data_IF_117503154417
#
_entry.id   IF_117503154417
#
_cell.length_a   1.000
_cell.length_b   1.000
_cell.length_c   1.000
_cell.angle_alpha   90.00
_cell.angle_beta   90.00
_cell.angle_gamma   90.00
#
_symmetry.space_group_name_H-M   'P 1'
#
loop_
_entity.id
_entity.type
_entity.pdbx_description
1 polymer ?
#
# COMPACT_ATOMS: atom_id res chain seq x y z
N UNK A 1 40.19 31.86 21.07
CA UNK A 1 40.25 30.16 21.14
C UNK A 1 40.09 29.42 20.05
N UNK A 2 40.84 29.14 19.34
CA UNK A 2 40.25 27.91 17.82
C UNK A 2 40.05 26.78 18.51
N UNK A 3 38.40 26.60 18.64
CA UNK A 3 38.12 25.25 18.21
C UNK A 3 38.78 24.45 17.32
N UNK A 4 39.73 23.43 17.21
CA UNK A 4 40.25 22.91 16.74
C UNK A 4 39.58 21.51 16.72
N UNK A 5 38.70 20.98 15.88
CA UNK A 5 37.62 19.69 16.00
C UNK A 5 38.70 18.42 15.82
N UNK A 6 38.86 18.01 16.75
CA UNK A 6 39.51 16.82 17.68
C UNK A 6 38.58 15.63 17.36
N UNK A 7 39.01 14.65 16.36
CA UNK A 7 38.64 13.45 15.46
C UNK A 7 37.06 12.98 16.40
N UNK A 8 36.41 13.34 15.09
CA UNK A 8 34.83 12.78 15.48
C UNK A 8 34.81 11.38 15.69
N UNK A 9 34.79 11.31 16.62
CA UNK A 9 34.78 9.24 16.69
C UNK A 9 34.01 8.39 15.83
N UNK A 10 33.91 7.67 15.54
CA UNK A 10 33.60 6.67 14.47
C UNK A 10 31.82 5.86 15.32
N UNK A 11 30.35 6.36 14.98
CA UNK A 11 29.60 5.33 15.44
C UNK A 11 29.13 4.61 14.75
N UNK A 12 28.89 3.07 15.12
CA UNK A 12 28.31 2.72 14.53
C UNK A 12 26.82 2.72 13.77
N UNK A 13 26.35 3.22 14.45
CA UNK A 13 24.69 3.92 14.06
C UNK A 13 24.47 5.42 14.23
N UNK A 14 23.98 5.86 13.21
CA UNK A 14 22.92 7.34 13.18
C UNK A 14 21.89 7.42 14.17
N UNK A 15 21.76 8.01 14.99
CA UNK A 15 20.56 8.21 15.81
C UNK A 15 19.47 9.40 14.71
N UNK A 16 18.13 9.78 14.93
CA UNK A 16 17.55 10.54 14.46
C UNK A 16 17.71 12.13 14.79
N UNK A 17 18.47 12.25 15.88
CA UNK A 17 19.05 13.63 16.58
C UNK A 17 20.41 14.50 16.13
N UNK A 18 20.97 12.99 14.97
CA UNK A 18 22.21 13.28 14.48
C UNK A 18 22.14 14.20 13.95
N UNK A 19 23.70 15.16 13.68
CA UNK A 19 24.06 16.61 12.52
C UNK A 19 25.00 16.29 11.50
N UNK A 20 24.71 16.42 10.37
CA UNK A 20 25.84 16.80 9.54
C UNK A 20 26.61 18.24 9.70
N UNK A 21 27.99 17.79 9.94
CA UNK A 21 29.00 19.05 10.26
C UNK A 21 29.28 19.34 9.03
N UNK A 22 29.50 20.74 8.71
CA UNK A 22 30.07 21.00 7.36
C UNK A 22 30.97 22.54 7.68
N UNK A 23 32.41 21.96 7.60
CA UNK A 23 33.53 22.95 7.89
C UNK A 23 34.23 22.94 6.40
N UNK A 24 34.14 24.62 6.26
CA UNK A 24 35.18 25.05 4.69
C UNK A 24 36.09 25.59 5.48
N UNK A 25 36.82 25.58 4.34
CA UNK A 25 38.43 26.00 4.59
C UNK A 25 38.12 27.56 5.12
N UNK A 26 37.61 28.30 4.08
CA UNK A 26 37.02 29.61 4.36
C UNK A 26 36.05 29.89 5.06
N UNK A 27 36.67 31.28 5.94
CA UNK A 27 36.64 31.70 7.09
C UNK A 27 36.00 30.31 8.64
N UNK A 28 37.05 29.80 8.89
CA UNK A 28 36.55 29.08 10.22
C UNK A 28 35.33 28.77 10.40
N UNK A 29 34.03 28.99 9.72
CA UNK A 29 32.81 28.02 10.13
C UNK A 29 32.58 27.32 10.36
N UNK A 30 32.20 26.44 11.02
CA UNK A 30 31.69 25.56 11.17
C UNK A 30 29.91 25.26 11.29
N UNK A 31 29.29 25.49 10.37
CA UNK A 31 27.66 25.22 10.25
C UNK A 31 27.27 23.61 10.57
N UNK A 32 26.16 23.00 10.96
CA UNK A 32 25.47 21.89 11.52
C UNK A 32 23.86 22.09 10.67
N UNK A 33 23.71 20.57 10.60
CA UNK A 33 21.98 20.78 10.50
C UNK A 33 21.48 19.08 10.92
N UNK A 34 20.36 19.35 11.33
CA UNK A 34 19.88 17.56 11.36
C UNK A 34 19.48 17.11 9.70
N UNK A 35 20.08 15.59 9.67
CA UNK A 35 19.46 15.15 8.74
C UNK A 35 18.65 14.95 7.39
N UNK A 36 17.18 15.72 8.54
CA UNK A 36 15.66 15.91 8.09
C UNK A 36 15.79 17.40 7.28
N UNK A 37 16.32 18.25 7.79
CA UNK A 37 16.63 19.68 7.42
C UNK A 37 17.64 19.77 6.30
N UNK A 38 18.34 19.25 5.65
CA UNK A 38 19.29 19.29 5.01
C UNK A 38 18.90 20.19 3.60
N UNK A 39 18.97 20.80 2.97
CA UNK A 39 17.84 21.25 1.77
C UNK A 39 18.69 20.48 0.50
N UNK A 40 17.88 20.38 -0.15
CA UNK A 40 18.15 19.52 -1.67
C UNK A 40 17.01 20.58 -2.52
N UNK A 41 18.54 20.13 -3.60
CA UNK A 41 18.13 21.54 -4.75
C UNK A 41 17.29 20.65 -6.22
N UNK A 42 16.36 20.66 -6.30
CA UNK A 42 15.19 19.60 -7.10
C UNK A 42 14.74 20.29 -7.98
N UNK A 43 14.88 20.43 -9.39
CA UNK A 43 13.80 21.00 -10.38
C UNK A 43 13.73 22.43 -10.23
N UNK A 44 14.89 23.48 -9.87
CA UNK A 44 14.55 24.96 -8.98
C UNK A 44 13.85 25.18 -8.30
N UNK A 45 14.08 24.19 -7.38
CA UNK A 45 13.55 24.45 -5.92
C UNK A 45 13.84 24.00 -5.15
N UNK A 46 14.46 24.75 -4.17
CA UNK A 46 14.75 23.92 -2.58
C UNK A 46 13.68 23.94 -1.91
N UNK A 47 14.15 22.48 -1.40
CA UNK A 47 12.95 21.44 -0.13
C UNK A 47 13.71 21.19 0.70
N UNK A 48 13.09 20.69 2.05
CA UNK A 48 13.97 19.58 2.55
C UNK A 48 14.49 18.26 2.38
N UNK A 49 15.27 17.46 3.09
CA UNK A 49 15.68 16.25 3.01
C UNK A 49 14.38 15.28 2.90
N UNK A 50 13.69 15.60 4.32
CA UNK A 50 12.41 14.97 5.17
C UNK A 50 11.20 15.61 4.39
N UNK A 51 11.11 16.50 3.74
CA UNK A 51 10.19 17.02 3.03
C UNK A 51 9.96 15.83 1.68
N UNK A 52 11.33 15.69 0.82
CA UNK A 52 11.13 15.10 -0.48
C UNK A 52 11.08 13.71 0.34
N UNK A 53 11.48 12.94 0.93
CA UNK A 53 11.28 11.58 1.58
C UNK A 53 9.99 11.13 1.96
N UNK A 54 9.34 12.24 2.11
CA UNK A 54 7.76 11.98 3.00
C UNK A 54 6.81 12.31 1.56
N UNK A 55 7.38 12.74 0.22
CA UNK A 55 6.36 12.26 -0.94
C UNK A 55 6.13 10.47 -1.09
N UNK A 56 6.89 10.01 -0.92
CA UNK A 56 6.85 8.68 -0.95
C UNK A 56 6.85 7.99 0.68
N UNK A 57 5.35 7.62 0.88
CA UNK A 57 5.15 6.78 2.03
C UNK A 57 4.50 5.02 2.00
N UNK A 58 5.45 4.49 2.94
CA UNK A 58 5.49 3.13 2.25
C UNK A 58 4.98 2.39 4.11
N UNK A 59 4.24 1.30 3.65
CA UNK A 59 4.19 0.85 5.06
C UNK A 59 5.23 0.11 5.86
N UNK A 60 6.15 0.08 5.36
CA UNK A 60 7.33 -0.11 6.25
C UNK A 60 7.55 1.16 7.25
N UNK A 61 7.16 2.08 7.23
CA UNK A 61 7.43 3.18 7.76
C UNK A 61 6.33 3.59 9.01
N UNK A 62 5.26 2.10 9.11
CA UNK A 62 4.31 2.12 9.99
C UNK A 62 4.66 0.60 10.32
N UNK A 63 5.64 0.30 10.33
CA UNK A 63 6.50 -1.03 11.22
C UNK A 63 6.35 -2.24 10.49
N UNK A 64 5.87 -1.88 9.14
CA UNK A 64 5.53 -3.35 8.62
C UNK A 64 7.14 -4.05 8.38
N UNK A 65 7.03 -5.16 8.68
CA UNK A 65 7.97 -6.38 8.59
C UNK A 65 8.10 -6.98 7.17
N UNK A 66 7.37 -7.50 6.46
CA UNK A 66 7.60 -8.09 4.89
C UNK A 66 8.11 -9.50 4.83
N UNK A 67 8.16 -9.97 6.20
CA UNK A 67 9.13 -11.15 5.70
C UNK A 67 8.42 -12.31 5.51
N UNK A 68 7.01 -12.02 5.63
CA UNK A 68 5.72 -13.27 5.92
C UNK A 68 5.25 -14.31 6.08
N UNK A 69 5.64 -13.78 7.51
CA UNK A 69 5.49 -14.25 9.20
C UNK A 69 4.55 -13.24 10.07
N UNK A 70 5.45 -11.88 10.16
CA UNK A 70 5.46 -11.06 11.51
C UNK A 70 3.81 -10.61 10.44
N UNK A 71 2.90 -10.37 11.49
CA UNK A 71 1.28 -9.78 11.21
C UNK A 71 1.64 -8.15 10.48
N UNK A 72 1.32 -8.04 9.65
CA UNK A 72 2.07 -6.53 8.93
C UNK A 72 0.49 -6.20 8.98
N UNK A 73 -0.88 -6.15 9.58
CA UNK A 73 -1.87 -5.69 9.12
C UNK A 73 -2.56 -4.80 9.45
N UNK A 74 -1.89 -4.54 11.06
CA UNK A 74 -2.00 -3.37 11.81
C UNK A 74 -1.26 -1.91 11.31
N UNK A 75 -0.03 -2.33 10.68
CA UNK A 75 0.90 -1.21 10.02
C UNK A 75 0.34 -0.72 8.34
N UNK A 76 -0.61 -1.71 7.78
CA UNK A 76 -0.92 -1.56 6.57
C UNK A 76 -2.03 -0.58 6.76
N UNK A 77 -3.13 -1.39 8.06
CA UNK A 77 -4.14 0.21 8.19
C UNK A 77 -3.96 1.39 8.32
N UNK A 78 -3.20 1.37 10.06
CA UNK A 78 -2.14 2.70 10.15
C UNK A 78 -1.74 3.60 9.18
N UNK A 79 -1.00 3.11 7.83
CA UNK A 79 -0.53 3.92 6.85
C UNK A 79 -1.87 4.00 6.11
N UNK A 80 -2.86 2.94 5.99
CA UNK A 80 -3.75 3.74 4.94
C UNK A 80 -4.61 4.49 5.91
N UNK A 81 -4.99 5.06 6.88
CA UNK A 81 -5.74 5.55 8.08
C UNK A 81 -5.44 6.92 7.92
N UNK A 82 -3.62 7.53 7.58
CA UNK A 82 -2.94 8.72 7.72
C UNK A 82 -2.63 8.80 6.24
N UNK A 83 -2.67 8.04 5.54
CA UNK A 83 -2.34 8.47 4.25
C UNK A 83 -3.48 8.12 2.96
N UNK A 84 -3.26 8.92 1.77
CA UNK A 84 -4.40 8.23 0.73
C UNK A 84 -3.51 7.76 -0.12
N UNK A 85 -2.14 7.69 -0.38
CA UNK A 85 -1.79 7.19 -1.48
C UNK A 85 -0.20 6.60 -0.66
N UNK A 86 -0.44 5.24 -0.95
CA UNK A 86 0.82 4.13 -0.09
C UNK A 86 1.12 3.41 -1.05
N UNK A 87 2.60 2.79 -0.94
CA UNK A 87 3.66 2.28 -1.11
C UNK A 87 3.74 1.15 -0.69
N UNK A 88 3.74 -0.13 -1.24
CA UNK A 88 4.03 -1.39 -1.11
C UNK A 88 5.54 -1.86 -1.49
N UNK A 89 6.68 -1.43 -0.60
CA UNK A 89 7.91 -2.32 -1.40
C UNK A 89 7.90 -3.86 -1.50
N UNK A 90 8.96 -4.57 -2.32
CA UNK A 90 8.89 -5.60 -2.17
C UNK A 90 9.33 -6.49 -0.86
N UNK A 91 8.28 -7.66 -1.07
CA UNK A 91 8.28 -8.28 0.42
C UNK A 91 7.12 -9.23 -0.01
N UNK A 92 7.25 -9.38 1.38
CA UNK A 92 6.10 -10.65 1.73
C UNK A 92 5.20 -10.30 2.79
N UNK A 93 4.15 -9.63 2.93
CA UNK A 93 3.65 -9.02 3.42
C UNK A 93 2.32 -10.57 4.33
N UNK A 94 2.28 -10.79 5.31
CA UNK A 94 1.26 -11.42 5.91
C UNK A 94 0.63 -10.82 6.56
N UNK A 95 -0.93 -10.85 6.06
CA UNK A 95 -2.24 -10.09 6.57
C UNK A 95 -3.12 -10.83 7.37
N UNK A 96 -3.25 -10.83 8.90
CA UNK A 96 -3.55 -11.94 9.43
C UNK A 96 -5.24 -11.17 9.21
N UNK A 97 -5.47 -10.09 9.26
CA UNK A 97 -6.88 -9.48 9.19
C UNK A 97 -6.92 -8.65 7.94
N UNK A 98 -8.17 -8.62 6.95
CA UNK A 98 -8.29 -7.94 6.27
C UNK A 98 -8.34 -6.48 6.37
N UNK A 99 -7.28 -5.35 5.28
CA UNK A 99 -7.44 -4.21 5.53
C UNK A 99 -8.79 -3.38 4.86
N UNK A 100 -9.02 -2.42 5.51
CA UNK A 100 -10.20 -2.16 5.43
C UNK A 100 -10.14 -0.76 4.51
N UNK A 101 -10.02 -0.71 3.61
CA UNK A 101 -10.05 0.67 2.73
C UNK A 101 -11.30 1.89 2.57
N UNK A 102 -11.09 2.88 2.88
CA UNK A 102 -11.91 4.18 2.77
C UNK A 102 -11.79 4.35 0.95
N UNK A 103 -12.69 5.22 0.64
CA UNK A 103 -12.80 5.84 -0.88
C UNK A 103 -11.86 6.81 -0.97
N UNK A 104 -11.36 7.48 -1.79
CA UNK A 104 -9.68 7.59 -2.78
C UNK A 104 -8.85 7.39 -2.08
N UNK A 105 -8.50 6.19 -2.03
CA UNK A 105 -6.92 5.61 -1.86
C UNK A 105 -6.47 4.95 -3.27
N UNK A 106 -5.05 5.39 -3.45
CA UNK A 106 -3.90 5.02 -4.06
C UNK A 106 -3.20 3.83 -3.32
N UNK A 107 -2.63 2.92 -3.89
CA UNK A 107 -1.98 1.85 -3.04
C UNK A 107 -1.14 1.20 -4.29
N UNK A 108 -0.03 1.38 -4.56
CA UNK A 108 1.14 1.05 -5.60
C UNK A 108 1.85 -0.40 -4.74
N UNK A 109 2.10 -1.27 -5.33
CA UNK A 109 3.38 -2.66 -5.13
C UNK A 109 4.61 -1.88 -5.88
N UNK A 110 5.78 -2.32 -5.64
CA UNK A 110 6.85 -2.30 -6.09
C UNK A 110 6.92 -3.15 -7.73
N UNK A 111 5.60 -4.10 -7.72
CA UNK A 111 5.49 -4.95 -8.81
C UNK A 111 5.15 -6.46 -8.45
N UNK A 112 4.48 -6.71 -9.13
CA UNK A 112 3.68 -7.92 -9.10
C UNK A 112 4.48 -9.45 -8.83
N UNK A 113 5.75 -9.51 -9.09
CA UNK A 113 6.98 -10.14 -9.08
C UNK A 113 7.56 -10.62 -7.90
N UNK A 114 7.54 -9.43 -6.91
CA UNK A 114 8.07 -9.15 -5.95
C UNK A 114 7.26 -8.77 -4.69
N UNK A 115 6.20 -7.85 -4.77
CA UNK A 115 5.14 -7.50 -3.47
C UNK A 115 4.23 -8.63 -3.45
N UNK A 116 4.38 -9.61 -2.62
CA UNK A 116 3.51 -9.96 -2.33
C UNK A 116 2.46 -10.37 -1.01
N UNK A 117 1.10 -10.09 -1.15
CA UNK A 117 0.24 -10.17 -0.26
C UNK A 117 -0.21 -11.50 0.16
N UNK A 118 0.03 -11.59 1.39
CA UNK A 118 -0.19 -13.16 1.84
C UNK A 118 -1.42 -13.00 3.25
N UNK A 119 -3.09 -13.02 2.74
CA UNK A 119 -3.99 -13.00 3.77
C UNK A 119 -4.50 -14.07 4.00
N UNK A 120 -4.80 -13.93 5.40
CA UNK A 120 -5.00 -15.48 6.56
C UNK A 120 -6.06 -15.44 6.17
N UNK A 121 -7.05 -14.51 6.08
CA UNK A 121 -8.33 -14.37 5.61
C UNK A 121 -8.93 -14.50 4.06
N UNK A 122 -10.34 -14.45 4.09
CA UNK A 122 -10.87 -14.18 2.76
C UNK A 122 -10.71 -13.12 1.71
N UNK A 123 -10.04 -11.67 2.31
CA UNK A 123 -9.77 -10.74 1.31
C UNK A 123 -8.43 -10.40 1.80
N UNK A 124 -7.70 -9.74 1.15
CA UNK A 124 -6.20 -9.16 1.63
C UNK A 124 -7.21 -7.41 1.55
N UNK A 125 -7.77 -7.01 0.68
CA UNK A 125 -8.63 -5.68 0.92
C UNK A 125 -10.09 -5.40 0.97
N UNK A 126 -10.51 -4.83 1.63
CA UNK A 126 -12.09 -4.71 1.35
C UNK A 126 -11.81 -2.96 1.18
N UNK A 127 -12.24 -2.49 -0.17
CA UNK A 127 -12.26 -1.57 -0.32
C UNK A 127 -13.84 -0.45 -0.27
N UNK A 128 -13.94 0.28 0.41
CA UNK A 128 -15.24 0.60 0.87
C UNK A 128 -16.00 2.20 -0.20
N UNK A 129 -17.17 2.42 -0.46
CA UNK A 129 -17.71 3.58 -0.92
C UNK A 129 -17.78 4.61 0.08
N UNK A 130 -18.19 5.89 -0.54
CA UNK A 130 -18.44 7.24 0.40
C UNK A 130 -19.77 7.46 0.84
N UNK A 131 -19.81 6.11 1.69
CA UNK A 131 -21.19 5.64 3.03
C UNK A 131 -20.90 5.42 4.18
N UNK A 132 -22.15 5.65 4.81
CA UNK A 132 -22.16 5.16 5.97
C UNK A 132 -21.07 5.78 6.86
N UNK A 133 -19.69 4.75 7.84
CA UNK A 133 -18.41 5.42 8.86
C UNK A 133 -17.62 5.41 8.06
N UNK A 134 -17.69 5.35 6.57
CA UNK A 134 -16.12 5.61 5.69
C UNK A 134 -16.93 6.89 4.73
N UNK A 135 -17.56 7.25 4.73
CA UNK A 135 -18.29 8.43 4.64
C UNK A 135 -17.19 9.90 4.52
N UNK A 136 -16.36 9.79 3.29
CA UNK A 136 -15.37 11.32 2.93
C UNK A 136 -15.75 13.02 2.76
N UNK A 137 -16.82 12.38 2.16
CA UNK A 137 -17.14 13.54 1.14
C UNK A 137 -18.95 13.68 1.62
N UNK A 138 -19.35 14.37 1.89
CA UNK A 138 -20.98 14.50 2.75
C UNK A 138 -21.10 15.21 1.33
N UNK A 139 -21.05 16.10 0.78
CA UNK A 139 -21.55 16.64 -0.72
C UNK A 139 -21.91 15.99 -1.50
N UNK A 140 -21.39 15.04 -1.81
CA UNK A 140 -21.27 14.16 -3.07
C UNK A 140 -22.26 12.81 -2.66
N UNK A 141 -22.22 12.22 -3.90
CA UNK A 141 -23.33 10.83 -3.83
C UNK A 141 -22.38 9.44 -3.10
N UNK A 142 -22.98 8.79 -2.44
CA UNK A 142 -22.34 7.73 -1.63
C UNK A 142 -21.85 6.88 -2.10
N UNK A 143 -21.96 6.41 -3.20
CA UNK A 143 -21.76 5.04 -4.07
C UNK A 143 -20.34 5.07 -4.36
N UNK A 144 -19.63 6.02 -4.98
CA UNK A 144 -18.52 6.04 -5.65
C UNK A 144 -17.59 5.66 -4.64
N UNK A 145 -16.25 5.34 -5.08
CA UNK A 145 -14.85 4.47 -4.58
C UNK A 145 -13.28 5.47 -4.91
N UNK A 146 -13.57 5.50 -6.24
CA UNK A 146 -11.95 5.88 -6.60
C UNK A 146 -10.81 5.98 -6.11
N UNK A 147 -10.57 4.58 -5.48
CA UNK A 147 -9.64 4.01 -5.18
C UNK A 147 -8.87 3.15 -6.49
N UNK A 148 -7.39 2.83 -6.01
CA UNK A 148 -6.67 2.05 -7.05
C UNK A 148 -5.96 1.17 -6.25
N UNK A 149 -5.62 -0.34 -7.10
CA UNK A 149 -4.65 -0.70 -6.78
C UNK A 149 -3.61 -1.59 -7.79
N UNK A 150 -2.36 -1.55 -7.88
CA UNK A 150 -1.48 -1.58 -8.52
C UNK A 150 -0.43 -2.45 -8.21
N UNK A 151 0.06 -2.87 -9.25
CA UNK A 151 1.66 -3.58 -9.75
C UNK A 151 2.01 -4.74 -8.12
N UNK A 152 1.18 -5.65 -7.70
CA UNK A 152 0.61 -6.72 -6.50
C UNK A 152 0.71 -8.33 -7.06
N UNK A 153 1.03 -8.85 -6.14
CA UNK A 153 0.50 -9.89 -6.39
C UNK A 153 -0.33 -10.70 -4.63
N UNK A 154 -1.24 -10.98 -5.10
CA UNK A 154 -2.64 -11.71 -3.98
C UNK A 154 -2.63 -13.45 -3.56
N UNK A 155 -1.60 -13.96 -2.59
CA UNK A 155 -1.69 -15.67 -2.68
C UNK A 155 -2.87 -15.34 -1.25
N UNK A 156 -4.09 -15.99 -1.89
CA UNK A 156 -5.57 -15.72 -1.09
C UNK A 156 -5.71 -17.23 -0.45
N UNK A 157 -5.73 -17.44 0.86
CA UNK A 157 -6.69 -18.37 1.49
C UNK A 157 -7.68 -18.82 0.89
N UNK A 158 -8.82 -17.73 0.61
CA UNK A 158 -9.82 -18.00 -0.21
C UNK A 158 -10.42 -17.54 -1.27
N UNK A 159 -10.26 -16.29 -0.77
CA UNK A 159 -10.45 -15.01 -2.21
C UNK A 159 -9.35 -14.45 -2.38
N UNK A 160 -9.91 -12.74 -2.88
CA UNK A 160 -8.71 -11.42 -3.02
C UNK A 160 -8.90 -10.46 -2.40
N UNK A 161 -9.73 -9.62 -3.63
CA UNK A 161 -10.21 -8.49 -2.59
C UNK A 161 -11.91 -8.02 -2.90
N UNK A 162 -12.46 -7.22 -2.23
CA UNK A 162 -13.89 -6.95 -2.81
C UNK A 162 -13.85 -5.32 -2.62
N UNK A 163 -14.79 -5.09 -3.62
CA UNK A 163 -15.10 -3.62 -3.93
C UNK A 163 -16.06 -3.45 -3.70
N UNK A 164 -16.58 -2.29 -2.73
CA UNK A 164 -17.97 -1.30 -3.02
C UNK A 164 -17.67 -0.38 -3.49
N UNK A 165 -18.90 0.06 -4.86
CA UNK A 165 -19.05 1.13 -5.53
C UNK A 165 -18.37 1.62 -6.29
N UNK A 166 -18.36 2.82 -6.82
CA UNK A 166 -18.07 3.09 -8.47
C UNK A 166 -16.71 3.58 -8.71
N UNK A 167 -16.05 3.51 -10.10
CA UNK A 167 -14.94 4.08 -10.26
C UNK A 167 -13.65 3.66 -9.60
N UNK A 168 -13.59 2.60 -8.96
CA UNK A 168 -12.33 1.41 -8.59
C UNK A 168 -11.76 1.36 -10.15
N UNK A 169 -9.79 1.49 -9.46
CA UNK A 169 -9.49 0.56 -10.64
C UNK A 169 -8.03 0.03 -10.71
N UNK A 170 -7.46 -1.04 -11.11
CA UNK A 170 -6.62 -2.02 -11.28
C UNK A 170 -6.10 -2.02 -12.16
N UNK A 171 -4.41 -2.62 -11.83
CA UNK A 171 -3.92 -2.82 -13.45
C UNK A 171 -2.81 -3.84 -12.46
N UNK A 172 -2.20 -4.57 -13.53
CA UNK A 172 -0.94 -5.47 -13.26
C UNK A 172 -1.09 -6.46 -11.78
N UNK A 173 -2.32 -6.49 -11.69
CA UNK A 173 -2.54 -7.89 -10.24
C UNK A 173 -2.36 -9.12 -10.47
N UNK A 174 -1.89 -10.18 -10.43
CA UNK A 174 -1.53 -11.53 -10.23
C UNK A 174 -2.29 -12.29 -8.92
N UNK A 175 -3.09 -13.00 -8.55
CA UNK A 175 -4.07 -14.17 -8.28
C UNK A 175 -3.21 -14.91 -7.85
N UNK A 176 -3.05 -15.72 -6.60
CA UNK A 176 -2.55 -17.04 -6.29
C UNK A 176 -3.24 -17.73 -5.42
N UNK A 177 -3.25 -19.22 -5.57
CA UNK A 177 -4.15 -19.82 -4.34
C UNK A 177 -5.45 -19.88 -4.50
N UNK A 178 -6.18 -19.57 -3.05
CA UNK A 178 -7.90 -19.66 -3.01
C UNK A 178 -8.65 -20.91 -2.58
N UNK A 179 -9.92 -20.68 -2.52
CA UNK A 179 -10.80 -21.79 -1.69
C UNK A 179 -12.16 -21.56 -2.30
N UNK A 180 -12.54 -21.47 -3.10
CA UNK A 180 -13.90 -21.26 -3.46
C UNK A 180 -14.45 -22.52 -3.54
N UNK A 181 -15.54 -22.47 -2.66
CA UNK A 181 -16.47 -23.52 -2.38
C UNK A 181 -17.88 -23.88 -3.26
N UNK A 182 -16.97 -23.33 -4.16
CA UNK A 182 -18.19 -23.46 -5.46
C UNK A 182 -18.18 -21.94 -6.16
N UNK A 183 -19.07 -22.22 -7.18
CA UNK A 183 -19.41 -20.70 -8.00
C UNK A 183 -19.93 -19.60 -7.44
N UNK A 184 -21.23 -19.91 -6.15
CA UNK A 184 -21.64 -19.00 -5.85
C UNK A 184 -20.88 -18.49 -4.62
N UNK A 185 -19.98 -18.61 -4.16
CA UNK A 185 -19.11 -18.60 -2.79
C UNK A 185 -19.04 -16.82 -2.71
N UNK A 186 -19.18 -16.40 -1.53
CA UNK A 186 -19.60 -15.05 -1.16
C UNK A 186 -17.93 -14.45 -1.50
N UNK A 187 -17.22 -15.16 -0.68
CA UNK A 187 -15.99 -14.72 -0.71
C UNK A 187 -14.95 -15.06 -1.67
N UNK A 188 -14.95 -16.29 -1.65
CA UNK A 188 -14.37 -16.90 -3.18
C UNK A 188 -13.76 -16.95 -4.12
N UNK A 189 -14.06 -15.29 -4.44
CA UNK A 189 -13.40 -14.41 -5.60
C UNK A 189 -11.78 -13.96 -5.43
N UNK A 190 -10.82 -14.11 -6.82
CA UNK A 190 -10.02 -12.73 -6.81
C UNK A 190 -10.66 -11.86 -6.59
N UNK A 191 -11.84 -11.27 -7.23
CA UNK A 191 -11.88 -9.48 -7.40
C UNK A 191 -13.73 -10.06 -7.05
N UNK A 192 -14.32 -9.69 -6.33
CA UNK A 192 -15.73 -9.27 -6.07
C UNK A 192 -16.27 -8.27 -6.11
N UNK A 193 -16.51 -7.52 -7.06
CA UNK A 193 -17.30 -5.91 -7.53
C UNK A 193 -18.77 -6.06 -7.05
N UNK A 194 -18.83 -5.34 -6.09
CA UNK A 194 -20.03 -4.59 -5.37
C UNK A 194 -20.94 -3.61 -5.28
N UNK A 195 -22.11 -3.49 -6.61
CA UNK A 195 -22.51 -2.56 -6.89
C UNK A 195 -21.65 -1.22 -7.56
N UNK A 196 -20.35 -2.00 -8.32
CA UNK A 196 -19.64 -1.39 -8.86
C UNK A 196 -20.01 -0.60 -10.29
N UNK A 197 -20.19 0.15 -10.76
CA UNK A 197 -19.94 0.46 -12.11
C UNK A 197 -18.56 1.77 -12.70
N UNK A 198 -18.32 1.82 -13.49
CA UNK A 198 -17.42 3.22 -14.47
C UNK A 198 -15.66 2.68 -13.77
N UNK A 199 -16.27 1.51 -13.34
CA UNK A 199 -14.43 0.83 -12.72
C UNK A 199 -13.37 0.50 -14.07
N UNK A 200 -12.30 0.67 -14.19
CA UNK A 200 -11.30 -0.19 -15.35
C UNK A 200 -10.44 -1.19 -14.15
N UNK A 201 -10.73 -2.84 -14.77
CA UNK A 201 -9.62 -3.54 -14.61
C UNK A 201 -8.97 -4.31 -15.64
N UNK A 202 -7.34 -4.25 -15.68
CA UNK A 202 -7.02 -4.49 -17.15
C UNK A 202 -5.28 -5.44 -15.93
N UNK A 203 -4.86 -5.74 -16.97
CA UNK A 203 -3.44 -6.74 -16.81
C UNK A 203 -3.75 -7.44 -15.72
N UNK A 204 -4.34 -8.51 -15.55
CA UNK A 204 -5.01 -9.35 -14.71
C UNK A 204 -5.15 -10.61 -14.74
N UNK A 205 -4.24 -11.48 -13.68
CA UNK A 205 -4.21 -13.05 -14.05
C UNK A 205 -4.86 -13.75 -12.67
N UNK A 206 -6.34 -13.84 -12.87
CA UNK A 206 -7.43 -14.27 -12.21
C UNK A 206 -8.01 -15.59 -12.59
N UNK A 207 -9.08 -16.51 -11.97
CA UNK A 207 -9.76 -17.53 -12.54
C UNK A 207 -9.51 -18.94 -11.80
N UNK A 208 -9.94 -19.50 -11.80
CA UNK A 208 -10.32 -21.19 -11.26
C UNK A 208 -9.50 -22.10 -12.11
N UNK A 209 -8.87 -22.38 -12.17
CA UNK A 209 -8.03 -23.52 -12.81
C UNK A 209 -6.53 -23.80 -12.19
N UNK A 210 -5.70 -24.32 -13.45
CA UNK A 210 -4.14 -24.43 -13.13
C UNK A 210 -3.05 -25.90 -12.85
N UNK A 211 -2.60 -25.83 -13.57
CA UNK A 211 -0.87 -27.14 -13.31
C UNK A 211 -0.26 -27.21 -12.18
N UNK A 212 0.32 -27.87 -11.99
CA UNK A 212 1.14 -28.03 -10.71
C UNK A 212 2.36 -27.43 -10.24
N UNK A 213 2.03 -25.95 -10.37
CA UNK A 213 2.73 -25.20 -9.60
C UNK A 213 1.96 -23.68 -9.60
N UNK A 214 0.55 -23.73 -10.58
CA UNK A 214 -0.16 -22.14 -9.62
C UNK A 214 -1.76 -22.82 -10.00
N UNK A 215 -2.00 -23.46 -9.34
CA UNK A 215 -3.29 -24.08 -8.56
C UNK A 215 -4.12 -22.39 -7.69
N UNK A 216 -4.83 -22.25 -8.34
CA UNK A 216 -6.28 -20.67 -8.38
C UNK A 216 -7.52 -22.09 -8.05
N UNK A 217 -7.62 -21.80 -7.23
CA UNK A 217 -8.57 -22.60 -6.20
C UNK A 217 -9.84 -21.40 -6.05
N UNK A 218 -10.06 -19.86 -6.02
CA UNK A 218 -10.41 -19.00 -6.29
C UNK A 218 -11.08 -18.70 -7.36
N UNK A 219 -12.73 -18.47 -7.43
CA UNK A 219 -13.27 -18.07 -8.69
C UNK A 219 -13.04 -16.87 -8.84
N UNK A 220 -12.91 -16.60 -10.20
CA UNK A 220 -12.01 -15.21 -11.55
C UNK A 220 -12.33 -13.48 -10.47
N UNK A 221 -13.19 -13.66 -11.48
CA UNK A 221 -14.04 -11.50 -11.36
C UNK A 221 -15.28 -11.78 -11.29
N UNK A 222 -15.88 -11.22 -10.26
CA UNK A 222 -17.88 -11.00 -10.21
C UNK A 222 -18.01 -9.78 -10.81
N UNK A 223 -18.82 -8.77 -11.00
CA UNK A 223 -19.27 -7.80 -10.80
C UNK A 223 -20.80 -8.58 -10.03
N UNK A 224 -21.21 -7.43 -9.56
CA UNK A 224 -22.79 -7.61 -8.92
C UNK A 224 -23.67 -6.57 -8.39
N UNK A 225 -24.93 -6.93 -8.44
CA UNK A 225 -25.89 -5.90 -7.48
C UNK A 225 -26.40 -6.25 -6.28
N UNK A 226 -26.52 -5.70 -5.15
CA UNK A 226 -26.97 -5.60 -4.39
C UNK A 226 -28.77 -5.48 -4.22
N UNK A 227 -28.98 -5.15 -5.27
CA UNK A 227 -29.89 -4.80 -5.32
C UNK A 227 -30.78 -5.85 -6.35
N UNK A 228 -31.91 -6.39 -5.77
CA UNK A 228 -33.18 -7.76 -6.42
C UNK A 228 -33.44 -6.99 -8.19
N UNK A 229 -33.14 -8.21 -8.52
CA UNK A 229 -33.51 -8.10 -10.16
C UNK A 229 -32.40 -6.99 -11.14
N UNK A 230 -31.69 -6.92 -10.70
CA UNK A 230 -30.25 -6.50 -11.43
C UNK A 230 -29.16 -7.43 -11.45
#
# INVERSE_FOLDING_TARGET
MNRQIHEIPAVDTLASADRIVVSTSAGNLARSASLSALPVHLAGRDRTLAGKLGEFISVADFGAVGDGVSDDAPAFQAAIDAFSAIHVPAGRWRLASAITVPPRHRILGAGRDVTMLLPDGPQAFVFRCNDGDFRVDPTADNNWNRSSLEDLAIYMAAGGIRVFGHEFRCDNLCFFGGSASGPDDADGWCIDMVNANECRISGINAGYGGGSGQALGANGIRWRSTMDGV
#
